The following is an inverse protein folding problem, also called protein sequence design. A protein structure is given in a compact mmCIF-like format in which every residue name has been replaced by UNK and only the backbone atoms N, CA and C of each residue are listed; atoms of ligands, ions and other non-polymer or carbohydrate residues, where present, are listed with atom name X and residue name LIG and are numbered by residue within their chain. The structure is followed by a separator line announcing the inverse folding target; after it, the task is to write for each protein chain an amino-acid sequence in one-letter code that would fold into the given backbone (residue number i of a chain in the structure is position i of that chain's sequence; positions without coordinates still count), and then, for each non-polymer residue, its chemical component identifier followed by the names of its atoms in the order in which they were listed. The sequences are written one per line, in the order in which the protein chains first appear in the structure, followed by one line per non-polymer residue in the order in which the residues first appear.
data_IF_526411117475
#
_entry.id   IF_526411117475
#
_cell.length_a   1.000
_cell.length_b   1.000
_cell.length_c   1.000
_cell.angle_alpha   90.00
_cell.angle_beta   90.00
_cell.angle_gamma   90.00
#
_symmetry.space_group_name_H-M   'P 1'
#
loop_
_entity.id
_entity.type
_entity.pdbx_description
1 polymer ?
#
# COMPACT_ATOMS: atom_id res chain seq x y z
N UNK A 1 12.21 49.23 6.26
CA UNK A 1 13.11 48.35 6.71
C UNK A 1 12.58 47.70 6.30
N UNK A 2 10.55 47.44 5.76
CA UNK A 2 9.67 46.07 5.39
C UNK A 2 9.58 46.21 3.99
N UNK A 3 9.79 47.26 3.18
CA UNK A 3 9.33 47.53 1.52
C UNK A 3 10.48 46.89 0.68
N UNK A 4 11.88 46.78 1.04
CA UNK A 4 12.51 46.26 0.10
C UNK A 4 13.11 44.69 0.23
N UNK A 5 12.15 44.21 1.07
CA UNK A 5 12.50 42.24 1.16
C UNK A 5 11.03 41.96 0.15
N UNK A 6 10.36 42.64 0.26
CA UNK A 6 9.32 42.32 -1.04
C UNK A 6 9.25 42.54 -2.64
N UNK A 7 10.34 43.26 -2.87
CA UNK A 7 10.52 42.86 -4.20
C UNK A 7 11.54 41.66 -4.56
N UNK A 8 12.41 41.77 -3.67
CA UNK A 8 13.14 40.57 -3.80
C UNK A 8 12.10 39.27 -3.61
N UNK A 9 11.71 38.99 -2.64
CA UNK A 9 10.31 37.95 -3.28
C UNK A 9 9.49 38.05 -4.87
N UNK A 10 9.28 38.96 -4.75
CA UNK A 10 8.68 39.08 -6.37
C UNK A 10 9.60 38.52 -7.40
N UNK A 11 10.95 39.34 -7.07
CA UNK A 11 11.54 38.92 -8.10
C UNK A 11 12.28 37.24 -8.21
N UNK A 12 12.28 36.69 -7.56
CA UNK A 12 11.82 35.16 -7.29
C UNK A 12 11.51 34.71 -7.38
N UNK A 13 9.80 35.17 -7.60
CA UNK A 13 8.40 34.23 -7.75
C UNK A 13 8.86 33.99 -8.88
N UNK A 14 8.84 35.64 -9.68
CA UNK A 14 9.03 35.57 -11.10
C UNK A 14 10.12 34.74 -12.35
N UNK A 15 10.91 34.63 -11.26
CA UNK A 15 12.12 33.52 -12.23
C UNK A 15 11.72 32.19 -11.72
N UNK A 16 11.13 31.68 -11.13
CA UNK A 16 10.19 30.74 -10.75
C UNK A 16 9.33 30.38 -11.47
N UNK A 17 8.83 31.46 -12.02
CA UNK A 17 7.28 31.22 -12.67
C UNK A 17 7.64 31.20 -14.41
N UNK A 18 8.92 31.50 -14.80
CA UNK A 18 9.28 31.73 -15.57
C UNK A 18 10.30 30.21 -16.35
N UNK A 19 10.88 29.70 -15.05
CA UNK A 19 11.39 28.15 -14.47
C UNK A 19 10.44 27.18 -14.84
N UNK A 20 9.13 27.24 -14.02
CA UNK A 20 8.25 26.61 -14.22
C UNK A 20 7.42 26.65 -15.79
N UNK A 21 7.23 27.36 -16.72
CA UNK A 21 6.96 28.06 -17.70
C UNK A 21 7.74 27.42 -18.97
N UNK A 22 8.98 27.21 -18.50
CA UNK A 22 10.10 26.32 -19.30
C UNK A 22 9.83 24.74 -19.17
N UNK A 23 9.54 24.83 -18.24
CA UNK A 23 9.82 23.20 -17.80
C UNK A 23 8.15 22.60 -18.48
N UNK A 24 7.53 23.40 -18.16
CA UNK A 24 6.19 23.19 -18.75
C UNK A 24 6.13 23.00 -20.64
N UNK A 25 6.91 23.84 -20.90
CA UNK A 25 7.17 23.96 -22.69
C UNK A 25 7.71 22.70 -22.66
N UNK A 26 9.13 22.45 -22.32
CA UNK A 26 9.38 21.06 -22.60
C UNK A 26 8.92 19.77 -22.43
N UNK A 27 7.98 19.50 -21.14
CA UNK A 27 7.10 18.67 -21.22
C UNK A 27 6.16 18.74 -22.18
N UNK A 28 5.47 19.32 -22.85
CA UNK A 28 4.42 19.92 -24.03
C UNK A 28 5.29 19.26 -25.42
N UNK A 29 6.68 19.52 -25.60
CA UNK A 29 7.65 18.75 -26.35
C UNK A 29 7.20 17.62 -26.28
N UNK A 30 8.13 17.10 -25.26
CA UNK A 30 8.00 15.56 -25.01
C UNK A 30 6.79 14.94 -25.16
N UNK A 31 5.59 15.33 -24.80
CA UNK A 31 4.61 15.00 -25.33
C UNK A 31 4.35 14.99 -26.88
N UNK A 32 4.90 15.65 -27.17
CA UNK A 32 4.50 15.76 -28.94
C UNK A 32 5.29 14.75 -29.68
N UNK A 33 6.06 14.64 -29.16
CA UNK A 33 7.54 13.77 -29.65
C UNK A 33 6.90 12.15 -29.16
N UNK A 34 6.66 12.08 -28.17
CA UNK A 34 5.96 10.80 -27.33
C UNK A 34 5.29 10.63 -28.40
N UNK A 35 4.46 11.24 -28.75
CA UNK A 35 2.45 10.87 -29.64
C UNK A 35 2.59 10.69 -31.25
N UNK A 36 4.18 11.44 -31.77
CA UNK A 36 4.85 11.21 -32.89
C UNK A 36 5.77 9.60 -33.18
N UNK A 37 6.14 9.38 -31.96
CA UNK A 37 7.06 8.12 -32.06
C UNK A 37 5.57 6.98 -31.72
N UNK A 38 4.87 7.09 -31.24
CA UNK A 38 3.67 6.47 -30.75
C UNK A 38 2.83 5.78 -32.01
N UNK A 39 3.07 7.07 -33.15
CA UNK A 39 2.04 7.21 -34.15
C UNK A 39 2.80 6.13 -35.40
N UNK A 40 4.43 6.41 -35.10
CA UNK A 40 5.26 5.86 -35.84
C UNK A 40 5.30 4.35 -35.72
N UNK A 41 5.35 3.64 -34.32
CA UNK A 41 4.84 2.39 -33.60
C UNK A 41 3.65 1.83 -34.58
N UNK A 42 2.72 2.89 -34.43
CA UNK A 42 1.24 2.28 -34.84
C UNK A 42 1.65 2.40 -36.75
N UNK A 43 2.33 2.73 -37.36
CA UNK A 43 2.58 2.88 -39.14
C UNK A 43 3.28 1.49 -38.96
N UNK A 44 4.35 1.71 -38.40
CA UNK A 44 5.12 0.37 -38.54
C UNK A 44 4.04 -1.27 -38.12
N UNK A 45 3.14 -1.36 -37.46
CA UNK A 45 2.41 -2.17 -37.35
C UNK A 45 1.78 -2.35 -38.33
N UNK A 46 1.24 -1.81 -39.08
CA UNK A 46 0.32 -1.79 -40.17
C UNK A 46 1.17 -1.95 -41.14
N UNK A 47 2.27 -1.22 -41.50
CA UNK A 47 3.11 -1.80 -43.30
C UNK A 47 3.42 -3.11 -42.95
N UNK A 48 3.59 -3.70 -41.55
CA UNK A 48 4.63 -5.00 -41.80
C UNK A 48 3.34 -6.01 -41.87
N UNK A 49 1.97 -5.69 -41.63
CA UNK A 49 1.52 -6.81 -42.38
C UNK A 49 1.29 -7.51 -43.62
N UNK A 50 1.67 -6.65 -44.56
CA UNK A 50 1.51 -6.96 -46.19
C UNK A 50 3.04 -7.60 -46.47
N UNK A 51 4.25 -6.94 -46.02
CA UNK A 51 5.32 -7.50 -46.53
C UNK A 51 6.14 -7.99 -45.91
N UNK A 52 6.36 -8.84 -45.09
CA UNK A 52 7.68 -9.72 -44.17
C UNK A 52 7.95 -10.81 -44.24
N UNK A 53 9.29 -11.10 -44.38
CA UNK A 53 10.32 -12.41 -44.52
C UNK A 53 9.79 -13.39 -44.21
N UNK A 54 8.70 -13.02 -42.56
CA UNK A 54 8.35 -14.10 -41.82
C UNK A 54 6.92 -14.68 -42.79
N UNK A 55 6.51 -13.92 -43.65
CA UNK A 55 5.49 -14.87 -44.58
C UNK A 55 5.96 -15.63 -45.45
N UNK A 56 7.10 -15.15 -46.29
CA UNK A 56 8.06 -15.53 -46.79
C UNK A 56 8.66 -17.42 -46.47
N UNK A 57 8.92 -16.86 -45.04
CA UNK A 57 9.66 -17.93 -44.00
C UNK A 57 8.33 -19.04 -44.02
N UNK A 58 6.90 -18.31 -43.64
CA UNK A 58 5.84 -19.26 -43.63
C UNK A 58 5.72 -19.72 -44.42
N UNK A 59 5.59 -19.38 -46.18
CA UNK A 59 5.39 -20.13 -47.26
C UNK A 59 6.26 -21.03 -47.54
N UNK A 60 7.54 -21.03 -47.12
CA UNK A 60 8.56 -21.64 -47.10
C UNK A 60 8.69 -23.15 -46.28
N UNK A 61 8.61 -22.79 -45.40
CA UNK A 61 7.77 -24.05 -44.13
C UNK A 61 6.91 -24.74 -44.67
N UNK A 62 5.85 -24.01 -44.81
CA UNK A 62 4.42 -24.37 -45.13
C UNK A 62 4.58 -25.55 -46.61
N UNK A 63 5.30 -24.86 -47.43
CA UNK A 63 5.62 -26.03 -48.93
C UNK A 63 6.94 -27.30 -48.43
N UNK A 64 7.62 -26.74 -47.24
CA UNK A 64 8.46 -27.91 -46.64
C UNK A 64 7.76 -28.74 -45.79
N UNK A 65 6.48 -28.47 -45.07
CA UNK A 65 5.69 -28.78 -44.85
C UNK A 65 4.95 -29.93 -45.08
N UNK A 66 4.35 -29.27 -46.56
CA UNK A 66 3.81 -29.97 -47.25
C UNK A 66 4.09 -31.36 -48.13
N UNK A 67 5.46 -30.63 -48.30
CA UNK A 67 6.70 -31.58 -49.53
C UNK A 67 6.91 -33.06 -48.49
N UNK A 68 6.96 -32.89 -47.23
CA UNK A 68 7.31 -33.47 -45.64
C UNK A 68 6.35 -34.37 -45.50
N UNK A 69 5.46 -34.44 -45.51
CA UNK A 69 3.89 -34.56 -45.69
C UNK A 69 2.95 -35.52 -46.44
N UNK A 70 3.97 -35.33 -47.85
CA UNK A 70 3.18 -35.68 -48.97
C UNK A 70 3.95 -37.34 -49.43
N UNK A 71 5.15 -37.02 -48.56
CA UNK A 71 5.78 -38.67 -48.82
C UNK A 71 6.55 -38.89 -50.08
N UNK A 72 6.11 -37.75 -51.30
CA UNK A 72 5.99 -38.44 -52.90
C UNK A 72 7.49 -37.73 -53.40
N UNK A 73 8.45 -36.67 -52.75
CA UNK A 73 9.45 -36.39 -53.49
C UNK A 73 10.65 -37.18 -54.02
N UNK A 74 10.29 -38.36 -53.20
CA UNK A 74 11.59 -39.24 -53.97
C UNK A 74 11.32 -40.41 -54.82
N UNK A 75 10.27 -40.35 -54.88
CA UNK A 75 9.81 -41.58 -55.96
C UNK A 75 10.30 -41.32 -57.56
N UNK A 76 10.56 -40.02 -57.86
CA UNK A 76 11.36 -40.12 -59.44
C UNK A 76 12.63 -39.98 -59.76
N UNK A 77 13.40 -39.62 -58.71
CA UNK A 77 14.75 -39.53 -58.82
C UNK A 77 15.46 -41.10 -58.70
N UNK A 78 15.31 -41.90 -58.29
CA UNK A 78 16.26 -42.86 -57.62
C UNK A 78 16.17 -43.92 -58.61
N UNK A 79 16.21 -44.18 -59.84
CA UNK A 79 15.88 -45.56 -60.73
C UNK A 79 17.42 -45.92 -60.81
N UNK A 80 18.43 -45.32 -60.08
CA UNK A 80 20.14 -45.64 -60.68
C UNK A 80 20.64 -46.44 -58.82
N UNK A 81 19.70 -46.45 -58.22
CA UNK A 81 20.27 -47.27 -56.90
C UNK A 81 19.29 -48.50 -56.55
N UNK A 82 19.80 -49.85 -56.22
CA UNK A 82 19.32 -50.82 -55.66
C UNK A 82 18.04 -50.70 -54.94
N UNK A 83 17.00 -51.01 -54.62
CA UNK A 83 16.17 -51.14 -53.73
C UNK A 83 16.72 -51.57 -52.19
N UNK A 84 17.84 -52.38 -51.85
CA UNK A 84 18.57 -52.74 -50.80
C UNK A 84 19.48 -51.41 -50.31
N UNK A 85 20.13 -51.03 -51.23
CA UNK A 85 21.20 -49.83 -50.99
C UNK A 85 20.12 -48.72 -50.34
N UNK A 86 18.87 -48.29 -51.28
CA UNK A 86 17.77 -47.45 -50.64
C UNK A 86 17.36 -47.83 -49.51
N UNK A 87 17.23 -48.55 -49.30
CA UNK A 87 16.54 -49.16 -47.52
C UNK A 87 17.81 -49.41 -46.68
N UNK A 88 18.74 -49.49 -47.29
CA UNK A 88 20.15 -49.65 -45.85
C UNK A 88 20.07 -48.28 -45.53
N UNK A 89 20.39 -46.90 -46.64
CA UNK A 89 20.40 -45.89 -46.53
C UNK A 89 19.08 -45.77 -46.04
N UNK A 90 18.29 -45.14 -45.80
CA UNK A 90 16.95 -45.02 -45.44
C UNK A 90 17.50 -44.93 -43.85
N UNK A 91 17.54 -46.93 -43.76
CA UNK A 91 17.44 -47.58 -42.44
C UNK A 91 19.16 -46.18 -41.14
N UNK A 92 20.11 -45.80 -42.05
CA UNK A 92 21.11 -46.07 -41.28
C UNK A 92 20.29 -44.17 -41.41
N UNK A 93 20.15 -43.29 -42.22
CA UNK A 93 19.42 -42.35 -41.59
C UNK A 93 18.74 -42.23 -40.64
N UNK A 94 17.49 -43.07 -40.62
CA UNK A 94 16.59 -43.37 -39.26
C UNK A 94 17.38 -43.03 -38.53
N UNK A 95 18.22 -44.13 -38.05
CA UNK A 95 19.25 -44.26 -36.75
C UNK A 95 19.76 -43.27 -36.49
N UNK A 96 20.73 -42.31 -37.39
CA UNK A 96 21.05 -40.77 -36.84
C UNK A 96 19.91 -40.16 -36.67
N UNK A 97 19.22 -39.80 -37.07
CA UNK A 97 18.06 -38.94 -36.56
C UNK A 97 17.19 -39.66 -35.44
N UNK A 98 16.99 -41.20 -35.16
CA UNK A 98 16.78 -41.30 -33.93
C UNK A 98 17.63 -41.23 -32.48
N UNK A 99 19.08 -40.94 -32.80
CA UNK A 99 20.17 -41.14 -32.25
C UNK A 99 20.28 -39.30 -31.61
N UNK A 100 19.77 -38.65 -32.37
CA UNK A 100 20.30 -37.27 -32.50
C UNK A 100 18.80 -36.54 -31.58
N UNK A 101 17.74 -37.25 -32.19
CA UNK A 101 16.35 -36.82 -31.05
C UNK A 101 16.52 -37.37 -30.16
N UNK A 102 17.30 -38.36 -29.03
CA UNK A 102 17.70 -38.59 -27.87
C UNK A 102 18.29 -37.99 -27.51
N UNK A 103 19.60 -37.77 -27.96
CA UNK A 103 20.61 -36.54 -27.68
C UNK A 103 20.20 -35.12 -26.83
N UNK A 104 19.00 -34.70 -27.67
CA UNK A 104 18.84 -33.10 -27.73
C UNK A 104 17.64 -33.42 -27.21
N UNK A 105 16.84 -34.86 -26.60
CA UNK A 105 15.73 -35.22 -25.52
C UNK A 105 16.45 -35.14 -24.03
N UNK A 106 17.74 -35.46 -24.06
CA UNK A 106 18.97 -35.90 -22.84
C UNK A 106 18.75 -34.45 -22.54
N UNK A 107 19.61 -33.95 -23.40
CA UNK A 107 20.11 -31.88 -23.59
C UNK A 107 18.75 -31.48 -22.87
N UNK A 108 17.65 -31.34 -23.59
CA UNK A 108 16.42 -30.46 -22.95
C UNK A 108 16.20 -31.18 -21.46
N UNK A 109 16.06 -32.08 -21.32
CA UNK A 109 16.20 -32.96 -19.62
C UNK A 109 17.05 -32.01 -18.83
N UNK A 110 18.21 -31.97 -19.01
CA UNK A 110 19.46 -31.31 -18.14
C UNK A 110 19.05 -29.63 -18.46
N UNK A 111 18.68 -29.36 -19.03
CA UNK A 111 18.01 -27.87 -19.30
C UNK A 111 16.99 -27.22 -18.46
N UNK A 112 16.27 -28.44 -18.50
CA UNK A 112 14.71 -28.43 -17.45
C UNK A 112 15.18 -28.58 -16.46
N UNK A 113 15.92 -29.36 -15.85
CA UNK A 113 16.97 -29.75 -14.61
C UNK A 113 17.60 -28.15 -14.07
N UNK A 114 18.19 -27.84 -14.98
CA UNK A 114 18.65 -26.67 -14.32
C UNK A 114 17.67 -25.22 -14.06
N UNK A 115 17.33 -25.09 -14.73
CA UNK A 115 16.16 -23.99 -14.68
C UNK A 115 15.31 -24.26 -13.35
N UNK A 116 15.21 -25.45 -13.03
CA UNK A 116 14.02 -25.59 -11.65
C UNK A 116 15.14 -25.32 -10.69
N UNK A 117 16.86 -26.03 -10.76
CA UNK A 117 17.31 -25.33 -9.58
C UNK A 117 17.48 -23.99 -9.83
N UNK A 118 17.94 -23.54 -10.93
CA UNK A 118 17.87 -21.60 -10.56
C UNK A 118 16.18 -20.71 -10.00
N UNK A 119 15.07 -21.41 -10.27
CA UNK A 119 14.30 -20.62 -9.69
C UNK A 119 14.14 -21.33 -8.50
N UNK A 120 14.45 -22.23 -7.64
CA UNK A 120 14.41 -23.07 -6.21
C UNK A 120 15.19 -22.16 -5.64
N UNK A 121 16.75 -21.82 -6.05
CA UNK A 121 17.34 -21.38 -5.66
C UNK A 121 16.90 -19.65 -5.24
N UNK A 122 16.39 -18.92 -6.56
CA UNK A 122 15.75 -17.83 -6.48
C UNK A 122 14.50 -17.78 -5.65
N UNK A 123 13.62 -18.82 -5.12
CA UNK A 123 12.94 -18.74 -4.26
C UNK A 123 13.46 -19.02 -2.62
N UNK A 124 14.07 -19.50 -2.57
CA UNK A 124 14.75 -19.58 -1.39
C UNK A 124 15.49 -18.29 -1.10
N UNK A 125 16.27 -17.68 -1.89
CA UNK A 125 16.85 -16.20 -1.23
C UNK A 125 16.35 -15.35 -1.42
N UNK A 126 15.31 -14.92 -2.58
CA UNK A 126 13.89 -14.25 -2.15
C UNK A 126 12.82 -14.65 -0.97
N UNK A 127 12.76 -15.63 -0.55
CA UNK A 127 12.17 -16.16 0.94
C UNK A 127 13.09 -15.26 1.81
N UNK A 128 14.24 -15.75 2.24
CA UNK A 128 15.16 -15.23 3.18
C UNK A 128 15.17 -13.43 3.12
N UNK A 129 15.21 -12.94 1.74
CA UNK A 129 15.04 -11.78 1.80
C UNK A 129 14.30 -10.73 2.30
N UNK A 130 12.80 -11.40 2.74
CA UNK A 130 11.54 -10.91 2.59
C UNK A 130 11.44 -11.17 4.29
N UNK A 131 11.69 -12.02 4.49
CA UNK A 131 11.88 -12.90 5.89
C UNK A 131 12.31 -11.80 6.99
N UNK A 132 13.93 -11.69 6.19
CA UNK A 132 15.13 -10.73 6.93
C UNK A 132 14.29 -9.11 6.92
N UNK A 133 13.48 -9.01 5.75
CA UNK A 133 13.45 -7.36 5.73
C UNK A 133 12.19 -6.91 6.80
N UNK A 134 11.05 -8.75 6.76
CA UNK A 134 10.15 -8.16 8.01
C UNK A 134 10.67 -7.94 9.09
N UNK A 135 11.42 -9.02 9.69
CA UNK A 135 12.64 -8.98 11.15
C UNK A 135 13.07 -7.68 11.42
N UNK A 136 13.73 -7.01 10.15
CA UNK A 136 14.68 -5.50 10.44
C UNK A 136 13.26 -4.50 10.55
N UNK A 137 12.32 -4.49 9.81
CA UNK A 137 11.18 -3.99 9.81
C UNK A 137 10.31 -3.14 11.11
N UNK A 138 10.15 -4.93 11.84
CA UNK A 138 9.57 -5.50 13.16
C UNK A 138 10.34 -4.68 14.30
N UNK A 139 11.79 -4.98 14.31
CA UNK A 139 12.79 -4.49 15.01
C UNK A 139 12.66 -2.75 15.23
N UNK A 140 12.83 -2.19 13.96
CA UNK A 140 12.83 -0.76 13.82
C UNK A 140 11.73 0.11 14.42
N UNK A 141 10.23 -0.92 14.31
CA UNK A 141 9.29 -0.63 14.93
C UNK A 141 9.07 -0.38 15.97
N UNK A 142 9.60 -1.62 16.94
CA UNK A 142 9.90 -1.89 18.30
C UNK A 142 10.06 -1.11 19.05
N UNK A 143 11.46 -0.71 17.91
CA UNK A 143 12.49 0.47 18.76
C UNK A 143 11.92 1.77 18.81
N UNK A 144 11.63 2.42 17.51
CA UNK A 144 10.88 3.55 18.05
C UNK A 144 9.49 3.76 18.74
N UNK A 145 8.30 2.49 19.15
CA UNK A 145 7.82 2.69 19.77
C UNK A 145 8.53 2.85 21.15
N UNK A 146 9.32 2.00 21.78
CA UNK A 146 9.93 2.40 22.77
C UNK A 146 10.62 3.64 23.07
N UNK A 147 11.24 3.97 22.13
CA UNK A 147 12.00 5.23 22.41
C UNK A 147 10.45 6.50 22.37
N UNK A 148 9.46 6.23 21.58
CA UNK A 148 8.46 7.25 22.11
C UNK A 148 8.01 7.31 23.23
N UNK A 149 8.24 6.09 23.63
CA UNK A 149 7.08 5.67 24.93
C UNK A 149 8.16 6.31 26.34
N UNK A 150 9.62 6.54 26.09
CA UNK A 150 10.61 6.87 27.22
C UNK A 150 10.52 8.45 26.77
N UNK A 151 10.23 9.09 25.80
CA UNK A 151 10.07 10.20 25.17
C UNK A 151 9.08 11.38 26.08
N UNK A 152 8.18 10.51 25.78
CA UNK A 152 6.45 10.91 26.49
C UNK A 152 7.10 10.78 27.93
N UNK A 153 7.67 9.95 28.52
CA UNK A 153 7.84 9.73 29.91
C UNK A 153 8.72 10.75 30.50
N UNK A 154 9.98 11.43 29.85
CA UNK A 154 10.31 12.17 30.12
C UNK A 154 9.93 13.68 30.11
N UNK A 155 8.61 14.14 28.95
CA UNK A 155 8.23 15.10 28.99
C UNK A 155 7.19 15.40 30.14
N UNK A 156 6.62 14.20 30.61
CA UNK A 156 5.80 14.12 31.44
C UNK A 156 6.49 14.38 32.89
N UNK A 157 7.41 14.08 32.68
CA UNK A 157 8.26 14.61 34.38
C UNK A 157 8.78 16.02 34.21
N UNK A 158 9.59 16.24 33.18
CA UNK A 158 9.74 17.45 32.91
C UNK A 158 8.75 18.80 32.58
N UNK A 159 7.40 18.88 32.29
CA UNK A 159 6.26 19.71 32.35
C UNK A 159 5.84 19.51 34.14
N UNK A 160 5.71 18.31 34.64
CA UNK A 160 5.50 18.31 36.22
C UNK A 160 6.35 18.99 36.69
N UNK A 161 7.53 18.45 36.71
CA UNK A 161 8.77 19.36 37.27
C UNK A 161 8.83 20.83 37.16
N UNK A 162 8.27 21.75 36.10
CA UNK A 162 8.40 22.59 35.46
C UNK A 162 6.76 23.35 36.52
N UNK A 163 6.10 22.67 36.00
CA UNK A 163 4.73 22.89 37.11
C UNK A 163 4.65 22.93 38.93
N UNK A 164 5.84 21.94 39.25
CA UNK A 164 5.86 22.44 40.56
C UNK A 164 7.05 23.10 40.88
N UNK A 165 8.09 23.50 40.36
CA UNK A 165 8.27 24.83 40.55
C UNK A 165 7.49 25.90 40.28
N UNK A 166 7.34 26.36 39.18
CA UNK A 166 5.95 27.82 38.96
C UNK A 166 5.17 27.91 40.13
N UNK A 167 4.92 26.60 40.54
CA UNK A 167 3.72 26.52 41.73
C UNK A 167 4.30 27.36 43.05
N UNK A 168 5.41 26.61 43.63
CA UNK A 168 6.44 27.01 44.46
C UNK A 168 6.94 28.60 44.75
N UNK A 169 7.10 28.75 43.08
CA UNK A 169 7.38 30.25 43.43
C UNK A 169 6.46 31.39 43.31
N UNK A 170 5.32 31.01 43.04
CA UNK A 170 4.20 31.53 42.91
C UNK A 170 3.83 31.64 44.53
N UNK A 171 3.60 30.48 45.07
CA UNK A 171 3.42 30.11 46.60
C UNK A 171 4.27 31.09 47.30
N UNK A 172 5.71 31.18 46.90
CA UNK A 172 6.76 31.95 47.63
C UNK A 172 6.54 33.72 47.39
N UNK A 173 5.90 34.02 46.24
CA UNK A 173 5.63 35.20 45.82
C UNK A 173 4.29 35.48 46.74
N UNK A 174 3.36 34.97 46.82
CA UNK A 174 2.26 35.18 47.65
C UNK A 174 2.63 35.13 49.08
N UNK A 175 3.27 34.42 49.79
CA UNK A 175 3.93 34.61 51.12
C UNK A 175 4.67 36.06 51.23
N UNK A 176 5.75 36.31 50.14
CA UNK A 176 6.16 37.98 50.28
C UNK A 176 4.93 38.87 50.12
N UNK A 177 4.49 38.54 49.28
CA UNK A 177 3.16 40.05 48.78
C UNK A 177 2.55 39.79 50.13
N UNK A 178 1.94 38.93 50.57
CA UNK A 178 1.56 39.07 52.32
C UNK A 178 2.07 39.77 53.41
N UNK A 179 3.20 39.09 53.86
CA UNK A 179 4.24 39.85 54.68
C UNK A 179 4.78 41.01 54.29
N UNK A 180 5.19 41.55 53.13
CA UNK A 180 5.11 43.01 52.38
C UNK A 180 3.59 43.90 52.64
N UNK A 181 2.78 43.55 52.44
CA UNK A 181 1.36 44.26 52.90
C UNK A 181 0.90 44.38 54.47
N UNK A 182 1.63 43.38 55.41
CA UNK A 182 1.52 43.96 56.92
C UNK A 182 2.74 44.75 57.24
N UNK A 183 3.94 44.60 56.51
CA UNK A 183 4.46 45.72 57.00
C UNK A 183 4.23 47.08 56.60
N UNK A 184 3.97 47.28 55.55
CA UNK A 184 3.13 48.42 55.11
C UNK A 184 1.95 49.12 55.72
N UNK A 185 1.16 47.86 56.43
CA UNK A 185 0.07 48.23 57.25
C UNK A 185 0.76 48.43 58.89
N UNK A 186 1.76 47.87 59.47
CA UNK A 186 2.43 48.08 60.59
C UNK A 186 3.34 49.47 60.78
N UNK A 187 3.67 49.75 59.23
CA UNK A 187 4.32 51.15 59.49
C UNK A 187 3.48 52.30 59.72
N UNK A 188 2.18 52.05 58.95
CA UNK A 188 1.24 53.17 58.74
C UNK A 188 0.35 53.35 60.44
N UNK A 189 0.42 52.61 61.04
CA UNK A 189 0.12 52.71 62.74
C UNK A 189 -1.31 51.62 62.56
N UNK A 190 -1.29 50.42 62.19
CA UNK A 190 -2.77 50.12 62.00
C UNK A 190 -2.32 48.40 62.36
N UNK A 191 -2.59 48.34 63.92
CA UNK A 191 -2.61 46.62 63.96
C UNK A 191 -3.10 45.79 63.56
N UNK A 192 -1.86 44.81 63.38
CA UNK A 192 -2.33 43.42 63.10
C UNK A 192 -3.90 42.71 63.28
N UNK A 193 -5.05 43.53 63.48
CA UNK A 193 -6.27 43.07 63.36
C UNK A 193 -6.26 41.94 62.12
N UNK A 194 -6.05 40.49 62.34
CA UNK A 194 -6.81 39.24 61.31
C UNK A 194 -8.23 39.56 61.36
N UNK A 195 -8.33 39.59 60.44
CA UNK A 195 -9.70 39.94 59.71
C UNK A 195 -10.41 39.01 60.49
N UNK A 196 -11.35 39.23 61.39
CA UNK A 196 -12.52 38.29 61.71
C UNK A 196 -13.02 37.24 60.41
N UNK A 197 -12.43 36.05 60.90
CA UNK A 197 -13.03 34.50 59.92
C UNK A 197 -14.64 34.55 60.62
N UNK A 198 -15.39 35.65 59.81
CA UNK A 198 -16.83 35.49 59.54
C UNK A 198 -17.26 35.95 58.42
N UNK A 199 -16.72 34.93 57.14
CA UNK A 199 -17.29 34.81 56.59
C UNK A 199 -18.54 33.58 56.28
N UNK A 200 -19.95 33.83 56.49
CA UNK A 200 -20.95 33.01 56.53
C UNK A 200 -20.56 31.57 55.87
N UNK A 201 -20.40 30.57 56.75
CA UNK A 201 -20.93 29.08 56.46
C UNK A 201 -21.56 28.49 55.18
N UNK A 202 -21.80 29.73 54.49
CA UNK A 202 -22.73 29.07 53.41
C UNK A 202 -22.52 29.91 51.81
N UNK A 203 -21.89 30.77 51.92
CA UNK A 203 -20.70 31.17 50.43
C UNK A 203 -19.03 30.55 50.32
N UNK A 204 -18.97 29.39 51.41
CA UNK A 204 -17.52 28.95 50.84
C UNK A 204 -17.60 27.26 49.99
N UNK A 205 -18.81 26.99 49.74
CA UNK A 205 -18.93 26.40 48.59
C UNK A 205 -18.14 26.31 47.30
N UNK A 206 -18.09 27.59 47.57
CA UNK A 206 -16.67 27.53 45.99
C UNK A 206 -15.34 27.21 46.58
N UNK A 207 -14.96 26.02 47.36
CA UNK A 207 -13.79 25.62 47.39
C UNK A 207 -13.55 25.19 46.09
N UNK A 208 -11.50 24.82 45.16
CA UNK A 208 -11.58 24.54 44.17
C UNK A 208 -11.35 22.96 44.37
N UNK A 209 -11.26 22.82 45.73
CA UNK A 209 -11.36 21.11 45.77
C UNK A 209 -12.81 20.41 45.17
N UNK A 210 -14.11 21.10 44.97
CA UNK A 210 -15.49 20.94 44.80
C UNK A 210 -15.45 20.82 42.96
N UNK A 211 -14.74 21.63 42.52
CA UNK A 211 -14.77 21.76 41.30
C UNK A 211 -13.94 20.31 40.23
N UNK A 212 -12.54 19.76 41.17
CA UNK A 212 -12.25 18.54 41.22
C UNK A 212 -12.90 17.35 41.18
N UNK A 213 -14.13 17.69 42.66
CA UNK A 213 -15.09 16.49 43.08
C UNK A 213 -16.29 16.65 42.26
N UNK A 214 -16.16 18.02 41.20
CA UNK A 214 -17.11 17.76 40.15
C UNK A 214 -16.86 17.10 39.52
N UNK A 215 -15.99 17.84 38.73
CA UNK A 215 -15.13 17.13 37.49
C UNK A 215 -15.30 15.89 37.33
N UNK A 216 -14.71 14.95 38.61
CA UNK A 216 -14.74 13.41 39.00
C UNK A 216 -16.09 13.19 38.45
N UNK A 217 -17.46 13.60 39.55
CA UNK A 217 -18.37 12.81 39.67
C UNK A 217 -19.04 13.32 37.70
N UNK A 218 -18.27 14.24 37.49
CA UNK A 218 -19.21 14.41 35.71
C UNK A 218 -18.22 13.27 35.02
N UNK A 219 -17.37 12.87 35.28
CA UNK A 219 -16.54 11.88 33.88
C UNK A 219 -17.07 10.48 34.72
N UNK A 220 -17.42 10.23 35.55
CA UNK A 220 -18.35 8.40 36.03
C UNK A 220 -19.66 8.48 35.47
N UNK A 221 -20.30 9.82 35.46
CA UNK A 221 -21.47 9.87 34.91
C UNK A 221 -20.91 9.93 33.72
N UNK A 222 -20.65 10.71 32.63
CA UNK A 222 -20.13 10.08 31.13
C UNK A 222 -19.85 8.85 30.94
N UNK A 223 -18.97 8.28 31.13
CA UNK A 223 -18.57 6.48 31.71
C UNK A 223 -20.10 6.17 31.80
N UNK A 224 -20.63 5.98 32.28
CA UNK A 224 -22.09 5.22 32.86
C UNK A 224 -22.86 5.76 31.42
N UNK A 225 -22.95 6.68 31.70
CA UNK A 225 -23.98 7.39 30.12
C UNK A 225 -23.22 6.35 29.37
N UNK A 226 -22.31 6.06 28.44
CA UNK A 226 -21.99 5.77 27.29
C UNK A 226 -21.65 4.32 27.07
N UNK A 227 -21.61 3.80 28.58
CA UNK A 227 -21.94 2.07 29.10
C UNK A 227 -23.52 2.01 28.82
N UNK A 228 -24.33 2.81 29.19
CA UNK A 228 -26.05 2.47 29.20
C UNK A 228 -26.48 2.62 27.69
N UNK A 229 -25.43 3.69 27.04
CA UNK A 229 -26.28 4.00 25.94
C UNK A 229 -25.44 2.77 24.59
N UNK A 230 -24.46 2.12 24.69
CA UNK A 230 -23.96 1.08 24.20
C UNK A 230 -25.23 -0.51 24.69
N UNK A 231 -25.53 -0.27 25.92
CA UNK A 231 -26.59 -1.61 26.06
C UNK A 231 -27.80 -0.55 25.81
N UNK A 232 -28.06 0.49 25.70
CA UNK A 232 -29.61 0.56 25.13
C UNK A 232 -29.33 0.26 23.47
N UNK A 233 -28.44 0.49 22.74
CA UNK A 233 -28.17 0.23 21.14
C UNK A 233 -27.93 -1.48 20.92
N UNK A 234 -27.93 -2.03 21.85
CA UNK A 234 -28.15 -4.13 21.81
C UNK A 234 -29.28 -4.11 21.92
N UNK A 235 -29.94 -3.40 23.07
CA UNK A 235 -31.31 -3.85 23.03
C UNK A 235 -32.14 -3.12 21.66
N UNK A 236 -31.69 -2.35 21.38
CA UNK A 236 -32.72 -1.67 20.16
C UNK A 236 -32.55 -2.37 19.11
N UNK A 237 -31.28 -3.45 19.14
CA UNK A 237 -30.48 -3.73 17.84
C UNK A 237 -31.67 -5.49 18.31
N UNK A 238 -31.79 -5.61 19.42
CA UNK A 238 -32.32 -6.77 19.45
C UNK A 238 -33.88 -6.73 19.44
N UNK A 239 -34.19 -5.83 19.82
CA UNK A 239 -35.71 -5.45 19.49
C UNK A 239 -35.76 -4.68 17.90
N UNK A 240 -34.90 -5.28 17.17
CA UNK A 240 -35.09 -4.93 15.91
C UNK A 240 -35.71 -3.35 15.58
N UNK A 241 -34.93 -2.43 15.93
CA UNK A 241 -35.43 -0.82 16.06
C UNK A 241 -34.39 -0.14 15.67
N UNK A 242 -32.94 -1.03 15.65
CA UNK A 242 -31.79 -0.42 14.97
C UNK A 242 -31.10 -1.04 13.91
N UNK A 243 -30.92 -1.27 13.41
CA UNK A 243 -29.60 -1.76 12.44
C UNK A 243 -28.78 -2.77 13.00
N UNK A 244 -28.60 -3.69 13.08
CA UNK A 244 -27.34 -4.97 13.63
C UNK A 244 -26.32 -4.08 12.88
N UNK A 245 -25.36 -3.22 13.58
CA UNK A 245 -23.96 -2.61 13.36
C UNK A 245 -23.02 -4.16 12.87
N UNK A 246 -22.84 -3.73 11.48
CA UNK A 246 -21.82 -4.74 10.80
C UNK A 246 -20.30 -4.17 12.10
N UNK A 247 -19.45 -5.44 12.21
CA UNK A 247 -18.01 -5.63 12.87
C UNK A 247 -17.21 -4.47 11.68
N UNK A 248 -16.68 -3.39 12.42
CA UNK A 248 -15.44 -2.42 11.73
C UNK A 248 -14.32 -3.06 11.29
N UNK A 249 -14.21 -4.10 11.82
CA UNK A 249 -13.44 -5.30 11.01
C UNK A 249 -13.49 -5.66 9.82
N UNK A 250 -14.77 -5.23 8.79
CA UNK A 250 -14.76 -5.18 7.65
C UNK A 250 -14.27 -3.99 6.61
N UNK A 251 -14.55 -2.75 7.27
CA UNK A 251 -13.91 -1.51 6.34
C UNK A 251 -12.90 -1.38 6.59
N UNK A 252 -11.82 -2.02 7.08
CA UNK A 252 -10.29 -1.76 7.52
C UNK A 252 -9.57 -2.66 6.86
N UNK A 253 -9.03 -2.75 5.70
CA UNK A 253 -8.09 -3.53 5.27
C UNK A 253 -8.10 -4.76 4.48
N UNK A 254 -8.74 -5.12 3.50
CA UNK A 254 -8.46 -6.31 2.24
C UNK A 254 -9.10 -5.80 1.49
N UNK A 255 -9.53 -5.17 0.76
CA UNK A 255 -9.84 -4.63 -1.04
C UNK A 255 -8.62 -5.27 -1.99
N UNK A 256 -8.30 -6.75 -1.84
CA UNK A 256 -7.85 -7.12 -2.63
C UNK A 256 -8.70 -7.86 -3.87
N UNK A 257 -8.78 -6.87 -5.16
CA UNK A 257 -9.58 -7.54 -5.86
C UNK A 257 -8.66 -8.66 -6.84
N UNK A 258 -9.86 -9.69 -6.12
CA UNK A 258 -9.43 -11.07 -6.76
C UNK A 258 -9.81 -11.16 -8.51
N UNK A 259 -9.31 -10.61 -8.89
CA UNK A 259 -9.13 -10.77 -10.25
C UNK A 259 -9.06 -12.41 -10.73
N UNK A 260 -10.36 -13.25 -10.49
CA UNK A 260 -10.69 -14.67 -11.12
C UNK A 260 -10.79 -14.25 -12.74
N UNK A 261 -9.22 -14.61 -13.72
CA UNK A 261 -9.20 -14.80 -15.07
C UNK A 261 -10.26 -16.53 -14.74
N UNK A 262 -10.92 -16.78 -15.40
CA UNK A 262 -10.88 -17.78 -16.34
C UNK A 262 -10.12 -17.76 -17.38
N UNK A 263 -9.73 -18.99 -17.87
CA UNK A 263 -8.76 -19.03 -18.49
C UNK A 263 -8.96 -18.54 -20.41
N UNK A 264 -10.06 -17.80 -20.46
CA UNK A 264 -10.36 -17.45 -21.54
C UNK A 264 -10.99 -15.91 -21.80
N UNK A 265 -10.38 -15.69 -20.44
CA UNK A 265 -9.66 -13.62 -20.77
C UNK A 265 -11.24 -13.23 -20.86
N UNK A 266 -12.55 -13.28 -20.47
CA UNK A 266 -13.70 -12.17 -20.10
C UNK A 266 -14.09 -11.82 -18.96
N UNK A 267 -14.10 -10.53 -18.37
CA UNK A 267 -14.77 -9.82 -17.90
C UNK A 267 -16.11 -10.14 -16.89
N UNK A 268 -16.43 -10.54 -16.16
CA UNK A 268 -18.13 -10.81 -15.36
C UNK A 268 -18.01 -9.82 -14.33
N UNK A 269 -18.69 -8.72 -14.26
CA UNK A 269 -19.43 -7.77 -13.11
C UNK A 269 -20.18 -8.57 -12.27
N UNK A 270 -20.14 -8.73 -10.68
CA UNK A 270 -20.49 -8.95 -9.47
C UNK A 270 -21.73 -8.78 -9.96
N UNK A 271 -23.22 -9.92 -10.07
CA UNK A 271 -24.12 -9.23 -9.73
C UNK A 271 -25.52 -9.91 -10.63
N UNK A 272 -25.03 -11.10 -11.06
CA UNK A 272 -26.24 -12.17 -11.89
C UNK A 272 -25.48 -13.38 -12.40
N UNK A 273 -26.32 -14.43 -11.06
CA UNK A 273 -26.22 -15.62 -11.03
C UNK A 273 -26.33 -16.61 -12.44
N UNK A 274 -25.73 -17.10 -12.80
CA UNK A 274 -26.06 -18.07 -14.23
C UNK A 274 -27.40 -18.27 -13.90
N UNK A 275 -28.16 -18.61 -15.26
CA UNK A 275 -29.20 -18.96 -15.63
C UNK A 275 -29.30 -20.39 -15.07
N UNK A 276 -30.36 -21.25 -14.00
CA UNK A 276 -30.21 -22.50 -14.52
C UNK A 276 -30.98 -23.21 -15.50
N UNK A 277 -30.36 -23.82 -15.96
CA UNK A 277 -30.76 -24.88 -17.09
C UNK A 277 -32.17 -25.57 -16.70
N UNK A 278 -33.37 -25.09 -17.01
CA UNK A 278 -34.24 -25.76 -17.10
C UNK A 278 -34.23 -26.73 -18.35
N UNK A 279 -33.87 -28.09 -17.80
CA UNK A 279 -33.51 -29.21 -18.75
C UNK A 279 -35.54 -29.42 -19.11
N UNK A 280 -35.43 -29.11 -20.49
CA UNK A 280 -36.89 -29.70 -20.91
C UNK A 280 -37.50 -31.20 -20.57
N UNK A 281 -38.39 -31.05 -19.87
CA UNK A 281 -39.15 -32.50 -20.27
C UNK A 281 -39.88 -33.15 -20.80
N UNK A 282 -39.79 -33.89 -21.65
CA UNK A 282 -40.25 -34.30 -22.54
C UNK A 282 -40.04 -36.07 -22.48
N UNK A 283 -41.12 -36.37 -22.09
CA UNK A 283 -41.64 -38.19 -22.29
C UNK A 283 -43.07 -38.02 -22.96
N UNK A 284 -43.53 -38.86 -23.24
CA UNK A 284 -43.09 -40.23 -23.93
C UNK A 284 -43.68 -39.82 -25.60
#
# INVERSE_FOLDING_TARGET
MILENGEYDLTKLFALIAELGESLNENRSLSVSLYAQATNVKVCRLCSVRDTPLTHRRHIVQTQAIHSQSGYVLRRFNLDKTPEEYKAELERMNVAITAENQGLQHDNKQLSSLIKEYEQTLETVMSAFRNRARDVQERELSLVRDYETELLSREEENATQELVASTAISASLGRLSHVLRRLLRAESGEDDEEPPSTRTQEEEEEEPWNATLAAEHSMDREIELARLQAENEELKQMLGLLPRRMPESRLQGDYRPMLNLTRDGKYVPYGRGPPRNVSGGQDP
#
